data_IF_212913827341
#
_entry.id   IF_212913827341
#
_cell.length_a   1.000
_cell.length_b   1.000
_cell.length_c   1.000
_cell.angle_alpha   90.00
_cell.angle_beta   90.00
_cell.angle_gamma   90.00
#
_symmetry.space_group_name_H-M   'P 1'
#
loop_
_entity.id
_entity.type
_entity.pdbx_description
1 polymer ?
#
# COMPACT_ATOMS: atom_id res chain seq x y z
N UNK A 1 13.63 15.83 -14.78
CA UNK A 1 13.38 14.53 -15.00
C UNK A 1 13.27 13.84 -13.37
N UNK A 2 11.61 13.47 -13.26
CA UNK A 2 11.62 12.67 -11.48
C UNK A 2 11.98 11.82 -11.31
N UNK A 3 13.03 11.10 -10.70
CA UNK A 3 13.46 9.36 -10.22
C UNK A 3 12.42 9.08 -10.10
N UNK A 4 12.25 7.63 -10.94
CA UNK A 4 11.01 6.76 -10.75
C UNK A 4 11.07 6.26 -9.29
N UNK A 5 9.90 6.24 -8.77
CA UNK A 5 9.51 5.82 -7.78
C UNK A 5 10.32 4.63 -6.85
N UNK A 6 10.77 3.67 -7.98
CA UNK A 6 11.82 2.20 -7.67
C UNK A 6 12.77 2.62 -7.54
N UNK A 7 13.61 3.45 -8.09
CA UNK A 7 15.20 4.08 -8.22
C UNK A 7 15.06 4.29 -6.68
N UNK A 8 14.22 5.19 -5.82
CA UNK A 8 14.60 5.74 -4.41
C UNK A 8 14.00 4.40 -3.83
N UNK A 9 13.98 3.06 -4.07
CA UNK A 9 13.72 1.77 -3.21
C UNK A 9 15.10 1.23 -3.22
N UNK A 10 15.65 1.54 -4.65
CA UNK A 10 17.31 1.31 -4.53
C UNK A 10 18.30 2.01 -4.43
N UNK A 11 18.23 3.07 -3.24
CA UNK A 11 18.72 4.25 -2.97
C UNK A 11 18.45 3.96 -1.05
N UNK A 12 17.72 3.12 -0.74
CA UNK A 12 17.87 1.82 0.56
C UNK A 12 19.10 1.49 0.66
N UNK A 13 19.82 1.68 2.10
CA UNK A 13 21.16 1.36 1.97
C UNK A 13 21.17 -0.24 2.42
N UNK A 14 19.74 -1.06 2.34
CA UNK A 14 19.76 -2.19 2.08
C UNK A 14 19.05 -3.15 1.46
N UNK A 15 19.61 -4.56 0.65
CA UNK A 15 18.57 -4.62 0.15
C UNK A 15 17.53 -5.45 0.70
N UNK A 16 16.19 -5.33 0.84
CA UNK A 16 14.92 -5.62 1.51
C UNK A 16 15.10 -7.29 1.60
N UNK A 17 15.39 -7.87 2.29
CA UNK A 17 15.38 -9.41 2.27
C UNK A 17 13.65 -9.75 2.99
N UNK A 18 13.24 -10.23 1.90
CA UNK A 18 11.31 -10.99 2.43
C UNK A 18 11.68 -12.22 2.28
N UNK A 19 11.11 -12.35 4.22
CA UNK A 19 11.18 -13.49 4.63
C UNK A 19 9.61 -13.36 5.11
N UNK A 20 8.81 -14.37 4.89
CA UNK A 20 7.52 -15.16 5.42
C UNK A 20 7.91 -16.49 6.40
N UNK A 21 7.31 -16.09 7.19
CA UNK A 21 7.48 -16.65 8.56
C UNK A 21 6.70 -17.95 9.25
N UNK A 22 5.08 -17.62 8.21
CA UNK A 22 4.10 -18.60 8.59
C UNK A 22 3.99 -19.75 7.26
N UNK A 23 3.90 -18.82 6.26
CA UNK A 23 3.91 -20.26 4.72
C UNK A 23 4.84 -19.47 3.59
N UNK A 24 5.39 -20.56 3.17
CA UNK A 24 6.71 -20.66 2.21
C UNK A 24 5.64 -19.44 0.78
N UNK A 25 6.42 -18.62 0.73
CA UNK A 25 6.52 -17.58 -0.53
C UNK A 25 6.79 -18.57 -1.74
N UNK A 26 6.33 -18.04 -2.95
CA UNK A 26 7.40 -18.23 -4.31
C UNK A 26 8.13 -17.65 -4.71
N UNK A 27 9.50 -17.59 -3.89
CA UNK A 27 10.71 -16.51 -4.37
C UNK A 27 11.30 -16.59 -5.72
N UNK A 28 11.45 -15.54 -6.03
CA UNK A 28 11.75 -14.96 -7.23
C UNK A 28 13.02 -15.84 -7.94
N UNK A 29 14.00 -15.93 -7.41
CA UNK A 29 15.38 -17.22 -7.06
C UNK A 29 14.75 -18.58 -7.66
N UNK A 30 13.71 -19.13 -6.97
CA UNK A 30 13.28 -20.62 -7.40
C UNK A 30 11.44 -19.99 -8.01
N UNK A 31 10.94 -19.53 -8.51
CA UNK A 31 10.34 -19.54 -9.63
C UNK A 31 10.00 -20.61 -10.26
N UNK A 32 8.48 -21.01 -10.54
CA UNK A 32 8.37 -22.13 -11.15
C UNK A 32 7.68 -21.72 -12.17
N UNK A 33 8.43 -22.39 -13.61
CA UNK A 33 8.06 -21.93 -14.93
C UNK A 33 7.00 -21.11 -15.19
N UNK A 34 5.49 -21.90 -14.58
CA UNK A 34 4.50 -20.83 -15.14
C UNK A 34 3.93 -19.90 -14.25
N UNK A 35 5.23 -19.30 -13.47
CA UNK A 35 5.55 -17.92 -12.88
C UNK A 35 6.10 -17.24 -12.91
N UNK A 36 7.22 -17.40 -13.69
CA UNK A 36 8.26 -16.88 -13.97
C UNK A 36 8.20 -16.06 -14.84
N UNK A 37 7.64 -16.34 -15.86
CA UNK A 37 6.93 -15.24 -17.14
C UNK A 37 6.41 -14.22 -16.30
N UNK A 38 4.78 -14.03 -15.51
CA UNK A 38 4.76 -13.30 -14.55
C UNK A 38 5.17 -12.09 -14.04
N UNK A 39 6.22 -12.48 -13.17
CA UNK A 39 8.07 -12.29 -12.68
C UNK A 39 8.40 -10.64 -13.55
N UNK A 40 8.73 -11.29 -14.58
CA UNK A 40 9.19 -11.00 -15.68
C UNK A 40 8.49 -9.84 -16.68
N UNK A 41 7.04 -10.00 -16.68
CA UNK A 41 6.11 -8.81 -16.82
C UNK A 41 6.02 -8.01 -16.16
N UNK A 42 6.22 -8.19 -14.85
CA UNK A 42 6.02 -7.27 -13.51
C UNK A 42 7.31 -6.51 -13.59
N UNK A 43 8.50 -7.01 -13.73
CA UNK A 43 9.19 -6.32 -13.62
C UNK A 43 9.24 -4.83 -14.54
N UNK A 44 9.38 -5.78 -16.11
CA UNK A 44 9.42 -5.06 -17.34
C UNK A 44 8.14 -3.65 -17.22
N UNK A 45 6.98 -4.47 -16.95
CA UNK A 45 5.69 -3.26 -17.01
C UNK A 45 5.71 -2.12 -15.78
N UNK A 46 6.31 -2.32 -14.51
CA UNK A 46 6.59 -1.53 -13.58
C UNK A 46 8.13 -0.69 -13.42
N UNK A 47 8.62 -1.47 -14.57
CA UNK A 47 10.28 -0.83 -14.36
C UNK A 47 10.62 -1.17 -12.86
N UNK A 48 10.50 -2.42 -12.32
CA UNK A 48 10.83 -2.40 -10.79
C UNK A 48 12.05 -3.91 -10.63
N UNK A 49 13.22 -3.88 -10.45
CA UNK A 49 14.05 -4.95 -10.15
C UNK A 49 13.68 -5.86 -9.81
N UNK A 50 13.03 -5.58 -8.66
CA UNK A 50 12.41 -6.84 -7.83
C UNK A 50 10.40 -7.02 -7.86
N UNK A 51 10.23 -8.24 -7.41
CA UNK A 51 9.02 -8.49 -7.09
C UNK A 51 8.53 -8.16 -5.84
N UNK A 52 7.64 -7.53 -5.17
CA UNK A 52 7.07 -7.45 -3.93
C UNK A 52 7.11 -8.50 -3.65
N UNK A 53 7.14 -8.88 -2.63
CA UNK A 53 6.50 -10.00 -1.70
C UNK A 53 5.27 -10.53 -1.21
N UNK A 54 4.12 -9.46 -1.65
CA UNK A 54 2.80 -9.42 -1.59
C UNK A 54 2.57 -10.49 -2.64
N UNK A 55 3.21 -10.34 -3.82
CA UNK A 55 3.17 -11.07 -5.23
C UNK A 55 3.35 -12.00 -5.29
N UNK A 56 4.55 -12.47 -4.33
CA UNK A 56 5.60 -13.74 -4.10
C UNK A 56 4.41 -14.65 -3.12
N UNK A 57 3.13 -14.26 -2.55
CA UNK A 57 2.37 -14.54 -1.87
C UNK A 57 1.02 -15.37 -2.72
N UNK A 58 0.80 -14.43 -3.85
CA UNK A 58 0.25 -14.78 -4.60
C UNK A 58 0.38 -16.18 -5.95
N UNK A 59 1.29 -15.78 -6.09
CA UNK A 59 2.19 -16.92 -6.86
C UNK A 59 2.22 -18.17 -6.91
N UNK A 60 1.81 -18.34 -5.33
CA UNK A 60 1.22 -20.24 -5.08
C UNK A 60 0.17 -20.18 -5.73
N UNK A 61 -1.00 -19.48 -6.43
CA UNK A 61 -1.90 -20.02 -7.56
C UNK A 61 -1.28 -18.58 -8.78
N UNK A 62 -0.44 -19.37 -9.97
CA UNK A 62 -0.14 -18.21 -10.96
C UNK A 62 -1.51 -17.37 -11.66
N UNK A 63 -2.67 -17.79 -11.45
CA UNK A 63 -3.90 -17.12 -12.11
C UNK A 63 -4.32 -15.99 -11.14
N UNK A 64 -3.94 -16.21 -9.84
CA UNK A 64 -4.69 -15.35 -9.36
C UNK A 64 -3.46 -14.20 -9.07
N UNK A 65 -2.13 -14.44 -8.87
CA UNK A 65 -1.27 -13.39 -8.90
C UNK A 65 -1.55 -12.64 -10.25
N UNK A 66 -1.71 -12.71 -11.88
CA UNK A 66 -1.51 -12.36 -12.95
C UNK A 66 -3.04 -11.51 -12.36
N UNK A 67 -4.71 -11.55 -11.78
CA UNK A 67 -5.62 -10.73 -11.47
C UNK A 67 -4.82 -9.78 -10.22
N UNK A 68 -4.33 -10.14 -9.77
CA UNK A 68 -3.92 -9.47 -8.29
C UNK A 68 -2.59 -8.17 -8.83
N UNK A 69 -1.97 -8.41 -10.08
CA UNK A 69 -0.91 -7.60 -10.45
C UNK A 69 -1.96 -6.54 -11.26
N UNK A 70 -3.04 -7.13 -11.87
CA UNK A 70 -3.96 -6.07 -12.39
C UNK A 70 -4.50 -5.03 -11.58
N UNK A 71 -5.11 -5.82 -10.80
CA UNK A 71 -5.73 -5.40 -9.84
C UNK A 71 -4.92 -3.56 -9.05
N UNK A 72 -3.29 -3.88 -8.46
CA UNK A 72 -2.89 -3.65 -8.21
C UNK A 72 -2.47 -2.25 -9.63
N UNK A 73 -2.36 -2.88 -10.31
CA UNK A 73 -1.90 -1.67 -11.57
C UNK A 73 -3.06 -0.90 -11.64
N UNK A 74 -4.78 -0.99 -11.74
CA UNK A 74 -5.41 -0.05 -11.89
C UNK A 74 -5.78 0.60 -10.86
N UNK A 75 -5.82 0.63 -9.58
CA UNK A 75 -6.40 1.04 -8.11
C UNK A 75 -4.79 2.00 -7.78
N UNK A 76 -3.62 1.51 -7.67
CA UNK A 76 -2.34 2.00 -7.56
C UNK A 76 -1.68 2.97 -7.92
N UNK A 77 -1.23 2.16 -9.10
CA UNK A 77 -0.30 2.68 -9.72
C UNK A 77 -0.80 3.58 -11.16
N UNK A 78 -1.67 3.55 -11.66
CA UNK A 78 -2.65 4.71 -12.52
C UNK A 78 -2.96 5.27 -11.61
N UNK A 79 -3.43 6.64 -12.64
CA UNK A 79 -3.85 8.08 -12.31
C UNK A 79 -5.26 7.54 -12.27
N UNK A 80 -6.06 8.21 -11.11
CA UNK A 80 -7.59 7.95 -11.13
C UNK A 80 -8.16 9.06 -10.61
N UNK A 81 -9.39 9.07 -9.48
CA UNK A 81 -9.88 10.08 -9.34
C UNK A 81 -9.36 10.70 -7.96
N UNK A 82 -8.66 10.10 -7.35
CA UNK A 82 -7.49 10.23 -5.74
C UNK A 82 -6.68 10.14 -6.67
N UNK A 83 -5.31 11.25 -5.90
CA UNK A 83 -4.26 11.27 -6.52
C UNK A 83 -3.32 9.97 -5.68
N UNK A 84 -2.35 10.44 -6.26
CA UNK A 84 -0.96 9.02 -5.72
C UNK A 84 -0.55 9.14 -4.35
N UNK A 85 -0.31 10.30 -3.87
CA UNK A 85 -0.01 10.51 -2.33
C UNK A 85 -1.41 10.45 -1.17
N UNK A 86 -2.87 10.17 -1.87
CA UNK A 86 -4.23 10.23 -1.24
C UNK A 86 -4.09 8.63 -1.43
N UNK A 87 -3.96 7.96 -2.57
CA UNK A 87 -3.60 6.43 -2.38
C UNK A 87 -2.79 5.84 -1.20
N UNK A 88 -2.41 6.35 -1.71
CA UNK A 88 -1.09 6.19 -0.26
C UNK A 88 -1.11 6.13 1.04
N UNK A 89 -1.84 7.01 1.02
CA UNK A 89 -2.04 8.11 2.68
C UNK A 89 -2.88 6.70 2.94
N UNK A 90 -4.18 6.40 2.26
CA UNK A 90 -5.39 5.16 2.48
C UNK A 90 -4.58 3.83 3.03
N UNK A 91 -3.62 3.73 1.81
CA UNK A 91 -2.88 2.11 1.79
C UNK A 91 -2.05 2.32 3.21
N UNK A 92 -1.15 3.27 3.80
CA UNK A 92 -0.07 3.64 4.96
C UNK A 92 -1.60 3.21 6.20
N UNK A 93 -2.76 4.10 6.39
CA UNK A 93 -3.21 3.86 7.40
C UNK A 93 -4.23 2.66 7.69
N UNK A 94 -4.58 2.15 6.75
CA UNK A 94 -5.66 1.05 6.69
C UNK A 94 -4.36 -0.19 7.00
N UNK A 95 -3.22 -0.13 6.60
CA UNK A 95 -1.73 -1.21 7.07
C UNK A 95 -1.93 -1.03 8.56
N UNK A 96 -1.74 0.25 8.82
CA UNK A 96 -1.26 0.06 10.15
C UNK A 96 -2.71 0.01 11.03
N UNK A 97 -3.60 -0.09 10.66
CA UNK A 97 -4.93 -0.28 11.42
C UNK A 97 -5.10 -2.18 11.62
N UNK A 98 -4.53 -2.61 10.34
CA UNK A 98 -4.65 -3.88 10.15
C UNK A 98 -2.95 -4.55 10.62
N UNK A 99 -2.62 -3.96 11.23
CA UNK A 99 -1.46 -4.00 12.25
C UNK A 99 -0.05 -5.15 11.22
N UNK A 100 -0.51 -4.89 9.83
CA UNK A 100 0.57 -5.08 8.68
C UNK A 100 1.94 -4.50 8.60
N UNK A 101 2.72 -5.21 9.43
CA UNK A 101 3.92 -4.20 9.28
C UNK A 101 4.70 -4.09 7.90
N UNK A 102 4.60 -5.11 7.03
CA UNK A 102 5.25 -4.58 5.89
C UNK A 102 4.95 -3.95 4.72
N UNK A 103 3.28 -4.28 5.37
CA UNK A 103 2.42 -3.33 4.08
C UNK A 103 2.81 -1.69 4.89
N UNK A 104 2.56 -1.31 5.85
CA UNK A 104 2.13 0.11 6.42
C UNK A 104 4.03 0.40 6.24
N UNK A 105 5.24 -0.55 6.36
CA UNK A 105 6.64 0.16 6.16
C UNK A 105 6.66 -0.07 4.29
N UNK A 106 5.98 -0.51 3.39
CA UNK A 106 6.29 -0.38 2.13
C UNK A 106 5.53 0.79 1.47
N UNK A 107 4.26 1.43 1.73
CA UNK A 107 3.22 1.99 1.57
C UNK A 107 3.70 4.04 2.46
N UNK A 108 4.48 3.47 4.03
CA UNK A 108 4.73 4.68 4.41
C UNK A 108 6.06 5.03 3.66
N UNK A 109 6.48 4.55 3.20
CA UNK A 109 7.95 4.81 2.55
C UNK A 109 7.19 5.51 0.89
N UNK A 110 6.49 5.01 0.32
CA UNK A 110 5.87 5.91 -0.85
C UNK A 110 4.85 7.18 -0.44
N UNK A 111 4.28 6.85 0.81
CA UNK A 111 3.56 7.77 1.30
C UNK A 111 4.88 9.17 0.91
N UNK A 112 5.86 9.25 2.39
CA UNK A 112 7.06 9.81 1.94
C UNK A 112 7.09 10.74 0.51
N UNK A 113 7.48 9.68 -0.11
CA UNK A 113 7.94 9.68 -1.61
C UNK A 113 7.56 11.15 -2.34
N UNK A 114 5.57 10.67 -2.11
CA UNK A 114 4.74 11.67 -2.73
C UNK A 114 4.34 12.67 -2.33
N UNK A 115 5.13 13.26 -1.20
CA UNK A 115 5.27 14.30 -0.76
C UNK A 115 5.11 14.61 0.56
N UNK A 116 4.54 13.65 0.99
CA UNK A 116 3.70 13.89 2.87
C UNK A 116 4.50 13.97 3.51
N UNK A 117 4.80 15.21 4.71
CA UNK A 117 5.47 15.68 5.59
C UNK A 117 5.00 14.67 6.06
N UNK A 118 6.31 14.93 7.40
CA UNK A 118 6.73 13.42 8.73
C UNK A 118 5.52 13.21 9.60
N UNK A 119 5.12 14.78 9.69
CA UNK A 119 3.39 14.96 10.52
C UNK A 119 2.05 13.97 10.12
N UNK A 120 2.16 13.78 8.78
CA UNK A 120 1.20 13.33 8.14
C UNK A 120 1.19 11.76 7.86
N UNK A 121 2.79 11.50 7.89
CA UNK A 121 3.02 10.10 7.70
C UNK A 121 2.67 9.68 9.11
N UNK A 122 3.52 10.20 10.02
CA UNK A 122 3.42 9.75 11.74
C UNK A 122 1.62 9.44 11.69
N UNK A 123 0.58 10.59 11.72
CA UNK A 123 -0.30 10.32 11.88
C UNK A 123 -1.26 9.16 10.89
N UNK A 124 -0.83 8.81 10.23
CA UNK A 124 -1.13 7.46 8.81
C UNK A 124 -0.59 6.24 10.13
N UNK A 125 0.89 6.34 10.34
CA UNK A 125 1.17 5.08 11.11
C UNK A 125 0.86 5.21 12.47
N UNK A 126 0.77 5.92 13.34
CA UNK A 126 -0.39 6.07 14.54
C UNK A 126 -1.84 5.49 14.57
N UNK A 127 -2.28 5.44 13.49
CA UNK A 127 -3.81 4.91 13.27
C UNK A 127 -4.53 6.70 13.83
N UNK A 128 -4.19 7.92 13.71
CA UNK A 128 -4.28 8.96 14.72
C UNK A 128 -5.21 9.58 13.53
N UNK A 129 -6.45 9.15 12.85
CA UNK A 129 -7.22 10.17 11.94
C UNK A 129 -7.81 11.75 12.20
N UNK A 130 -7.19 11.93 13.39
CA UNK A 130 -8.00 13.42 14.34
C UNK A 130 -6.38 14.07 14.33
N UNK A 131 -5.77 13.74 14.35
CA UNK A 131 -3.97 14.67 14.16
C UNK A 131 -4.80 15.95 13.20
N UNK A 132 -3.76 17.12 14.33
CA UNK A 132 -4.05 18.40 14.16
C UNK A 132 -3.08 18.61 12.79
N UNK A 133 -2.46 17.59 12.26
CA UNK A 133 -1.43 17.64 10.93
C UNK A 133 -2.06 17.34 9.71
N UNK A 134 -3.55 16.62 9.78
CA UNK A 134 -4.11 16.29 9.04
C UNK A 134 -5.30 17.57 8.54
N UNK A 135 -5.52 17.52 7.47
CA UNK A 135 -6.86 18.63 6.91
C UNK A 135 -7.96 17.94 7.31
N UNK A 136 -9.03 19.17 7.43
CA UNK A 136 -9.99 18.66 7.70
C UNK A 136 -10.78 17.98 6.48
N UNK A 137 -11.01 18.06 5.51
CA UNK A 137 -10.65 16.52 3.99
C UNK A 137 -9.65 15.29 4.37
N UNK A 138 -8.96 15.02 4.88
CA UNK A 138 -8.09 14.40 5.33
C UNK A 138 -8.39 13.61 6.35
N UNK A 139 -8.89 13.92 7.32
CA UNK A 139 -9.77 13.69 8.77
C UNK A 139 -11.09 12.94 8.45
N UNK A 140 -11.66 13.89 7.30
CA UNK A 140 -12.82 12.79 6.64
C UNK A 140 -12.43 12.05 6.28
N UNK A 141 -11.78 11.48 5.18
CA UNK A 141 -11.43 10.48 4.51
C UNK A 141 -10.49 9.46 5.44
N UNK A 142 -10.05 9.98 6.20
CA UNK A 142 -9.38 8.45 7.14
C UNK A 142 -10.79 8.14 7.89
N UNK A 143 -11.35 8.91 8.42
CA UNK A 143 -12.38 8.52 9.19
C UNK A 143 -13.67 7.39 8.70
N UNK A 144 -13.70 7.61 7.15
CA UNK A 144 -14.92 7.00 6.52
C UNK A 144 -13.58 5.61 6.11
N UNK A 145 -12.64 5.80 5.56
CA UNK A 145 -12.09 4.55 5.24
C UNK A 145 -11.83 3.93 6.37
N UNK A 146 -11.42 4.09 7.85
CA UNK A 146 -11.78 3.29 8.88
C UNK A 146 -12.72 2.97 9.26
N UNK A 147 -13.51 3.53 9.19
CA UNK A 147 -14.85 2.93 8.98
C UNK A 147 -15.36 1.33 8.59
N UNK A 148 -14.90 1.88 7.06
CA UNK A 148 -14.64 1.03 5.72
C UNK A 148 -14.65 -0.60 6.35
N UNK A 149 -13.39 -0.22 6.86
CA UNK A 149 -12.23 -1.56 7.06
C UNK A 149 -12.90 -2.34 8.04
N UNK A 150 -13.21 -1.68 9.33
CA UNK A 150 -13.68 -2.10 10.76
C UNK A 150 -15.25 -2.59 10.59
N UNK A 151 -15.94 -1.99 9.87
CA UNK A 151 -17.16 -1.76 10.03
C UNK A 151 -18.11 -1.07 9.19
N UNK A 152 -17.77 -2.14 7.59
CA UNK A 152 -18.55 -1.73 6.42
C UNK A 152 -19.97 -2.06 6.78
N UNK A 153 -20.73 -3.01 7.44
CA UNK A 153 -21.99 -2.43 7.52
C UNK A 153 -22.58 -1.64 7.72
N UNK A 154 -21.68 -0.68 8.91
CA UNK A 154 -22.33 0.06 9.90
C UNK A 154 -22.77 1.39 9.05
N UNK A 155 -21.95 1.44 7.74
CA UNK A 155 -22.27 2.58 6.88
C UNK A 155 -23.76 3.15 6.59
N UNK A 156 -24.14 3.71 6.13
CA UNK A 156 -25.20 4.59 6.02
C UNK A 156 -24.87 5.98 4.99
N UNK A 157 -26.15 6.67 5.03
CA UNK A 157 -26.07 7.77 3.60
C UNK A 157 -25.05 8.91 4.69
N UNK A 158 -25.29 9.18 5.58
CA UNK A 158 -24.51 10.48 5.94
C UNK A 158 -23.14 10.23 6.11
N UNK A 159 -22.71 8.85 5.88
CA UNK A 159 -20.94 8.75 6.11
C UNK A 159 -20.76 9.09 4.63
N UNK A 160 -21.67 9.03 3.24
CA UNK A 160 -21.26 9.92 2.16
C UNK A 160 -21.52 11.00 2.01
N UNK A 161 -22.22 11.65 2.69
CA UNK A 161 -22.70 13.08 2.52
C UNK A 161 -21.91 13.97 3.52
N UNK A 162 -21.29 13.52 4.31
CA UNK A 162 -19.51 13.80 5.33
C UNK A 162 -18.74 13.95 4.23
N UNK A 163 -18.41 13.10 3.32
CA UNK A 163 -17.29 12.69 2.59
C UNK A 163 -17.49 14.20 1.16
N UNK A 164 -19.01 14.14 0.81
CA UNK A 164 -19.53 14.84 0.11
C UNK A 164 -19.42 16.75 0.50
N UNK A 165 -19.28 16.99 1.74
CA UNK A 165 -19.42 17.93 2.52
C UNK A 165 -17.83 18.30 2.59
N UNK A 166 -17.19 17.96 2.38
CA UNK A 166 -15.04 18.31 2.47
C UNK A 166 -15.20 17.97 0.41
N UNK A 167 -16.20 18.15 -0.04
CA UNK A 167 -15.58 18.37 -2.10
C UNK A 167 -15.16 17.22 -2.15
N UNK A 168 -15.03 15.61 -1.63
CA UNK A 168 -15.12 14.33 -2.50
C UNK A 168 -16.12 14.12 -3.59
N UNK A 169 -15.92 13.62 -4.88
CA UNK A 169 -16.81 13.43 -5.47
C UNK A 169 -17.17 11.67 -5.16
N UNK A 170 -18.35 11.50 -6.22
CA UNK A 170 -18.76 10.37 -5.86
C UNK A 170 -17.87 9.29 -6.60
N UNK A 171 -16.84 9.50 -6.92
CA UNK A 171 -15.70 8.64 -8.22
C UNK A 171 -14.60 9.06 -6.99
N UNK A 172 -14.05 9.79 -6.18
CA UNK A 172 -13.50 9.81 -5.16
C UNK A 172 -13.85 8.75 -4.31
N UNK A 173 -14.68 8.96 -3.92
CA UNK A 173 -15.56 8.44 -3.07
C UNK A 173 -15.38 6.54 -2.91
N UNK A 174 -16.12 6.22 -4.09
CA UNK A 174 -15.98 5.15 -4.48
C UNK A 174 -14.57 4.42 -4.42
N UNK A 175 -13.59 5.32 -5.29
CA UNK A 175 -12.00 4.95 -5.02
C UNK A 175 -11.43 4.33 -3.62
N UNK A 176 -11.99 5.53 -2.65
CA UNK A 176 -12.11 5.42 -1.23
C UNK A 176 -12.17 3.51 -0.53
N UNK A 177 -13.60 3.21 -1.12
CA UNK A 177 -13.82 1.96 -0.58
C UNK A 177 -13.22 0.74 -1.11
N UNK A 178 -13.28 0.66 -2.77
CA UNK A 178 -12.25 -0.14 -3.25
C UNK A 178 -10.83 -0.29 -2.50
N UNK A 179 -10.19 1.22 -2.75
CA UNK A 179 -8.72 0.78 -2.32
C UNK A 179 -8.80 -0.11 -0.62
N UNK A 180 -9.28 0.97 -0.13
CA UNK A 180 -9.58 0.42 1.43
C UNK A 180 -9.81 -1.76 1.24
N UNK A 181 -10.59 -2.22 0.33
CA UNK A 181 -11.09 -2.96 0.38
C UNK A 181 -9.99 -3.98 0.11
N UNK A 182 -9.27 -3.29 -1.15
CA UNK A 182 -7.91 -4.04 -1.70
C UNK A 182 -6.95 -4.09 -0.67
N UNK A 183 -6.58 -3.26 -0.10
CA UNK A 183 -5.62 -3.24 1.30
C UNK A 183 -6.27 -4.41 2.66
N UNK A 184 -6.99 -4.09 3.10
CA UNK A 184 -7.92 -4.77 3.90
C UNK A 184 -7.46 -6.71 3.51
N UNK A 185 -7.81 -6.79 2.28
CA UNK A 185 -7.43 -8.03 1.49
C UNK A 185 -5.74 -8.45 1.94
N UNK A 186 -4.95 -7.66 0.89
CA UNK A 186 -3.64 -7.72 0.84
C UNK A 186 -3.10 -7.96 2.40
N UNK A 187 -3.45 -7.24 3.13
CA UNK A 187 -3.08 -6.87 4.66
C UNK A 187 -3.18 -8.18 5.25
N UNK A 188 -4.39 -9.07 5.33
CA UNK A 188 -4.86 -10.26 5.78
C UNK A 188 -3.67 -11.28 5.31
N UNK A 189 -3.62 -11.10 3.74
CA UNK A 189 -2.82 -12.17 2.79
C UNK A 189 -1.28 -12.36 3.62
N UNK A 190 -0.81 -11.01 3.49
CA UNK A 190 0.62 -10.28 4.31
C UNK A 190 1.01 -11.41 5.34
N UNK A 191 -0.30 -10.85 6.25
CA UNK A 191 -0.11 -11.43 7.63
C UNK A 191 0.11 -13.13 7.71
N UNK A 192 -1.20 -13.30 6.98
CA UNK A 192 -1.34 -15.13 7.11
C UNK A 192 -0.13 -15.79 6.78
N UNK A 193 0.95 -15.04 5.83
CA UNK A 193 2.10 -15.68 5.25
C UNK A 193 3.18 -15.09 6.02
N UNK A 194 3.24 -13.86 7.19
CA UNK A 194 3.76 -13.45 7.79
C UNK A 194 5.52 -12.96 7.13
N UNK A 195 4.75 -11.79 6.11
CA UNK A 195 5.99 -10.85 6.11
C UNK A 195 6.12 -9.80 7.24
N UNK A 196 7.46 -10.23 7.04
CA UNK A 196 7.77 -8.69 8.16
C UNK A 196 8.23 -7.52 7.82
N UNK A 197 8.38 -6.24 8.10
CA UNK A 197 8.79 -5.10 7.98
C UNK A 197 10.37 -5.49 7.30
N UNK A 198 10.17 -4.15 5.85
CA UNK A 198 11.82 -4.36 5.15
C UNK A 198 12.61 -3.03 5.29
N UNK A 199 12.02 -2.87 6.64
CA UNK A 199 12.53 -1.38 7.08
C UNK A 199 13.09 -0.45 6.33
N UNK A 200 11.83 0.05 5.29
CA UNK A 200 12.10 1.48 4.06
C UNK A 200 11.92 2.32 5.08
N UNK A 201 11.56 1.98 6.13
CA UNK A 201 11.39 4.26 6.88
C UNK A 201 12.48 4.12 7.89
N UNK A 202 12.82 3.56 8.22
CA UNK A 202 14.53 3.34 9.16
C UNK A 202 15.50 4.87 8.06
N UNK A 203 16.21 5.22 9.33
CA UNK A 203 17.19 6.19 8.33
C UNK A 203 18.14 5.33 7.74
N UNK A 204 18.82 5.84 6.93
CA UNK A 204 19.74 5.47 6.09
C UNK A 204 21.17 5.55 7.09
N UNK A 205 22.05 4.72 7.24
CA UNK A 205 23.02 4.13 7.81
C UNK A 205 23.78 5.46 7.80
N UNK A 206 24.56 5.90 8.73
CA UNK A 206 25.83 6.99 8.42
C UNK A 206 26.58 7.00 8.08
N UNK A 207 27.45 5.45 7.76
CA UNK A 207 28.39 5.55 7.12
C UNK A 207 28.03 5.39 5.38
N UNK A 208 26.82 6.06 4.98
CA UNK A 208 26.76 6.01 3.32
C UNK A 208 26.68 7.76 3.03
N UNK A 209 26.61 8.71 3.99
CA UNK A 209 26.24 10.27 3.79
C UNK A 209 27.91 10.81 3.58
#
# INVERSE_FOLDING_TARGET
MTTPEYELLNQQAHTPRIHAANLPIVREDSAPPEVAPLYARFRSHFNRPTVPGILQCFATHPPLLEHMMGLAEAMLFSDGALGRQQKELIATFISSINECAYCADSHGFFLRTHGASDELLRAALTCDHQSSSLSPRQQALLTFAKKVNDNSAALVPTDIEDLRGQCYSDLQIAEVIHLTALFATFNRVVNAFGLSSQDLLLPKSPEEA
#
